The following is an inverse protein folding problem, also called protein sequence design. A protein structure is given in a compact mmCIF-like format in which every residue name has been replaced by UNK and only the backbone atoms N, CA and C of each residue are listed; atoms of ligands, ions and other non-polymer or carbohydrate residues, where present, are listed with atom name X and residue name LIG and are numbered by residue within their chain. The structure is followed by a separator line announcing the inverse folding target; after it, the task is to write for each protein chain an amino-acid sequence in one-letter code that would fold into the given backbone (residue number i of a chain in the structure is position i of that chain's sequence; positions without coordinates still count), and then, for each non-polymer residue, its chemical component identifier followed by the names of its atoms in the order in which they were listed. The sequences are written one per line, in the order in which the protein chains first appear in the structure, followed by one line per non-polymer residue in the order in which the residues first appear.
data_IF_083969125820
#
_entry.id   IF_083969125820
#
_cell.length_a   1.000
_cell.length_b   1.000
_cell.length_c   1.000
_cell.angle_alpha   90.00
_cell.angle_beta   90.00
_cell.angle_gamma   90.00
#
_symmetry.space_group_name_H-M   'P 1'
#
loop_
_entity.id
_entity.type
_entity.pdbx_description
1 polymer ?
#
# COMPACT_ATOMS: atom_id res chain seq x y z
N UNK A 1 2.16 17.91 -13.35
CA UNK A 1 2.10 16.13 -13.10
C UNK A 1 3.36 15.70 -13.72
N UNK A 2 4.18 15.73 -14.64
CA UNK A 2 5.81 15.51 -14.84
C UNK A 2 6.44 15.26 -13.08
N UNK A 3 6.28 16.96 -12.57
CA UNK A 3 6.97 17.29 -11.62
C UNK A 3 6.33 16.48 -10.72
N UNK A 4 4.92 16.46 -10.48
CA UNK A 4 4.66 15.57 -9.32
C UNK A 4 5.11 14.03 -9.09
N UNK A 5 5.02 13.54 -10.03
CA UNK A 5 5.41 11.98 -10.57
C UNK A 5 6.61 11.94 -10.19
N UNK A 6 8.16 13.25 -10.23
CA UNK A 6 9.32 13.16 -10.39
C UNK A 6 9.38 13.13 -8.49
N UNK A 7 8.53 14.03 -7.86
CA UNK A 7 8.77 14.32 -6.28
C UNK A 7 8.32 12.89 -5.97
N UNK A 8 7.13 12.55 -6.20
CA UNK A 8 6.56 11.28 -5.83
C UNK A 8 7.84 9.68 -5.96
N UNK A 9 8.88 9.75 -6.88
CA UNK A 9 10.09 9.24 -6.76
C UNK A 9 10.91 9.25 -6.62
N UNK A 10 11.13 10.77 -6.25
CA UNK A 10 12.36 11.54 -4.93
C UNK A 10 11.68 11.06 -3.75
N UNK A 11 10.65 11.46 -3.06
CA UNK A 11 10.29 10.56 -1.55
C UNK A 11 10.73 9.32 -1.45
N UNK A 12 9.89 8.09 -2.53
CA UNK A 12 10.32 6.58 -2.87
C UNK A 12 11.41 6.73 -2.29
N UNK A 13 12.76 7.81 -3.08
CA UNK A 13 14.02 7.43 -2.72
C UNK A 13 14.51 7.44 -1.02
N UNK A 14 13.91 8.44 -0.74
CA UNK A 14 14.16 8.82 0.56
C UNK A 14 13.70 7.81 1.56
N UNK A 15 12.69 7.29 0.96
CA UNK A 15 12.09 5.71 2.19
C UNK A 15 12.83 4.64 1.80
N UNK A 16 13.45 4.47 0.92
CA UNK A 16 14.27 3.72 0.83
C UNK A 16 15.70 3.36 1.36
N UNK A 17 16.14 4.69 1.38
CA UNK A 17 17.00 5.17 2.23
C UNK A 17 17.18 4.92 4.02
N UNK A 18 15.84 5.44 4.03
CA UNK A 18 15.23 5.58 5.57
C UNK A 18 15.66 3.96 5.53
N UNK A 19 15.43 2.86 5.01
CA UNK A 19 15.54 1.48 5.16
C UNK A 19 16.26 1.06 5.07
N UNK A 20 17.63 2.23 4.41
CA UNK A 20 18.85 1.45 4.28
C UNK A 20 19.60 1.47 5.47
N UNK A 21 19.81 2.86 6.27
CA UNK A 21 20.19 3.47 7.08
C UNK A 21 19.29 2.62 8.43
N UNK A 22 18.62 2.07 8.05
CA UNK A 22 17.86 0.71 9.71
C UNK A 22 17.08 1.75 10.20
N UNK A 23 16.73 2.62 9.84
CA UNK A 23 15.38 3.33 10.49
C UNK A 23 13.77 2.35 10.54
N UNK A 24 13.90 1.69 9.89
CA UNK A 24 12.68 0.72 9.32
C UNK A 24 13.23 -0.24 9.30
N UNK A 25 12.80 -1.53 9.57
CA UNK A 25 13.32 -2.90 8.81
C UNK A 25 12.63 -2.84 7.45
N UNK A 26 13.07 -3.66 6.34
CA UNK A 26 12.13 -3.91 5.36
C UNK A 26 11.04 -4.22 5.48
N UNK A 27 10.28 -5.18 6.29
CA UNK A 27 9.44 -5.68 6.26
C UNK A 27 7.91 -4.58 7.34
N UNK A 28 8.47 -3.87 8.30
CA UNK A 28 7.61 -2.60 8.54
C UNK A 28 8.32 -1.46 7.72
N UNK A 29 8.28 -1.31 6.70
CA UNK A 29 8.48 -0.27 6.32
C UNK A 29 7.09 0.11 5.21
N UNK A 30 6.98 1.57 5.02
CA UNK A 30 5.95 2.25 3.95
C UNK A 30 5.59 1.12 2.67
N UNK A 31 6.83 1.26 2.07
CA UNK A 31 7.12 0.83 0.65
C UNK A 31 6.85 -0.76 0.52
N UNK A 32 6.98 -2.19 1.95
CA UNK A 32 7.06 -3.14 2.06
C UNK A 32 5.11 -3.69 2.41
N UNK A 33 4.67 -2.47 3.11
CA UNK A 33 3.00 -2.57 3.07
C UNK A 33 2.29 -1.79 2.04
N UNK A 34 2.51 -0.92 1.16
CA UNK A 34 1.71 -0.48 -0.21
C UNK A 34 1.32 -1.39 -0.63
N UNK A 35 0.26 -1.19 -1.09
CA UNK A 35 -0.93 0.10 -0.97
C UNK A 35 -1.77 0.05 0.27
N UNK A 36 -1.84 1.07 0.52
CA UNK A 36 -2.28 1.42 1.95
C UNK A 36 -4.38 1.59 1.71
N UNK A 37 -5.09 0.61 2.38
CA UNK A 37 -6.49 1.26 1.68
C UNK A 37 -7.15 1.70 2.79
N UNK A 38 -8.57 1.88 2.45
CA UNK A 38 -9.39 3.10 3.94
C UNK A 38 -9.35 1.53 5.05
N UNK A 39 -9.58 0.70 4.50
CA UNK A 39 -9.92 -0.76 5.80
C UNK A 39 -8.64 -0.48 6.62
N UNK A 40 -7.35 -0.59 5.87
CA UNK A 40 -5.95 -0.78 6.92
C UNK A 40 -6.21 0.21 7.68
N UNK A 41 -6.20 1.69 7.78
CA UNK A 41 -6.24 2.68 7.95
C UNK A 41 -6.85 3.02 9.09
N UNK A 42 -8.22 2.85 9.33
CA UNK A 42 -9.33 2.45 10.26
C UNK A 42 -9.14 1.75 11.03
N UNK A 43 -8.52 0.61 11.01
CA UNK A 43 -8.39 -0.65 12.10
C UNK A 43 -7.37 -0.20 12.63
N UNK A 44 -6.93 -0.78 13.59
CA UNK A 44 -5.62 -1.38 14.41
C UNK A 44 -4.49 -0.56 13.62
N UNK A 45 -3.03 -0.29 14.30
CA UNK A 45 -1.68 0.40 13.28
C UNK A 45 -1.12 0.12 14.13
N UNK A 46 -0.25 -1.00 14.05
CA UNK A 46 1.10 -1.74 14.55
C UNK A 46 1.80 -1.59 13.63
N UNK A 47 2.11 -0.82 12.86
CA UNK A 47 3.42 -0.55 12.08
C UNK A 47 4.23 0.69 12.33
N UNK A 48 6.06 0.95 12.30
CA UNK A 48 7.13 1.71 12.32
C UNK A 48 6.33 2.97 12.17
N UNK A 49 5.94 3.43 11.02
CA UNK A 49 5.68 4.53 10.66
C UNK A 49 3.77 5.18 11.07
N UNK A 50 3.76 6.32 10.74
CA UNK A 50 2.18 6.66 10.87
C UNK A 50 1.08 6.70 9.66
N UNK A 51 -0.26 6.40 9.87
CA UNK A 51 -1.08 6.29 9.40
C UNK A 51 -1.28 7.53 8.04
N UNK A 52 -0.75 8.72 8.15
CA UNK A 52 -0.20 9.83 7.98
C UNK A 52 0.46 9.64 6.67
N UNK A 53 2.14 9.21 7.06
CA UNK A 53 3.09 8.65 6.32
C UNK A 53 2.71 7.50 5.14
N UNK A 54 1.89 6.51 5.91
CA UNK A 54 1.48 5.19 4.99
C UNK A 54 0.59 6.06 3.74
N UNK A 55 -0.74 7.04 4.07
CA UNK A 55 -1.70 7.14 3.38
C UNK A 55 -1.64 8.47 2.13
N UNK A 56 -0.96 9.76 2.99
CA UNK A 56 -0.88 10.91 2.54
C UNK A 56 0.96 11.39 2.49
N UNK A 57 1.75 10.22 1.88
CA UNK A 57 3.34 10.78 1.86
C UNK A 57 3.97 12.63 1.23
N UNK A 58 2.98 12.83 0.32
CA UNK A 58 3.08 14.05 -0.83
C UNK A 58 2.24 15.22 0.01
N UNK A 59 1.51 14.83 1.66
CA UNK A 59 0.86 15.74 2.13
C UNK A 59 -0.86 15.74 1.76
N UNK A 60 -1.65 15.85 2.69
CA UNK A 60 -3.27 15.85 2.90
C UNK A 60 -3.91 16.33 1.71
N UNK A 61 -4.48 15.61 0.31
CA UNK A 61 -5.24 15.93 -0.33
C UNK A 61 -6.18 15.81 -0.26
N UNK A 62 -7.19 16.68 -0.20
CA UNK A 62 -8.97 15.95 -0.65
C UNK A 62 -9.41 15.31 -2.03
N UNK A 63 -8.60 15.43 -2.77
CA UNK A 63 -8.55 14.79 -4.26
C UNK A 63 -7.64 13.21 -4.10
N UNK A 64 -8.07 12.47 -3.17
CA UNK A 64 -7.15 11.22 -2.82
C UNK A 64 -7.64 10.72 -3.79
N UNK A 65 -6.72 9.59 -4.74
CA UNK A 65 -7.01 8.23 -4.78
C UNK A 65 -7.07 7.05 -3.65
N UNK A 66 -8.48 6.06 -3.35
CA UNK A 66 -7.95 5.06 -2.66
C UNK A 66 -7.80 4.26 -3.42
N UNK A 67 -6.50 3.23 -2.60
CA UNK A 67 -6.29 1.77 -4.09
C UNK A 67 -7.82 1.04 -2.98
N UNK A 68 -8.53 -0.14 -3.66
CA UNK A 68 -9.63 -0.59 -3.38
C UNK A 68 -9.39 -1.82 -2.57
N UNK A 69 -8.44 -2.33 -3.31
CA UNK A 69 -7.68 -3.62 -2.16
C UNK A 69 -5.70 -3.71 -2.08
N UNK A 70 -5.81 -4.49 -0.67
CA UNK A 70 -4.43 -4.09 -0.77
C UNK A 70 -3.62 -5.39 -1.19
N UNK A 71 -2.09 -5.70 -1.30
CA UNK A 71 -0.93 -6.03 -2.34
C UNK A 71 -1.71 -7.51 -2.58
N UNK A 72 -1.83 -7.81 -3.57
CA UNK A 72 -2.28 -8.83 -4.52
C UNK A 72 -1.44 -10.30 -3.79
N UNK A 73 -1.64 -11.14 -3.56
CA UNK A 73 -1.31 -12.51 -3.72
C UNK A 73 -1.09 -13.05 -5.10
N UNK A 74 -0.19 -12.80 -5.42
CA UNK A 74 0.34 -13.21 -7.65
C UNK A 74 0.73 -14.54 -6.75
N UNK A 75 1.41 -15.65 -5.86
CA UNK A 75 1.49 -17.06 -5.98
C UNK A 75 0.74 -17.49 -5.71
N UNK A 76 -0.65 -17.13 -4.91
CA UNK A 76 -1.88 -18.11 -4.62
C UNK A 76 -2.73 -18.43 -6.13
N UNK A 77 -2.62 -17.07 -6.92
CA UNK A 77 -3.56 -16.67 -8.04
C UNK A 77 -2.94 -17.76 -9.02
N UNK A 78 -1.62 -18.03 -9.07
CA UNK A 78 -1.02 -18.93 -10.28
C UNK A 78 -1.10 -19.87 -9.95
N UNK A 79 -1.23 -20.34 -8.80
CA UNK A 79 -1.46 -21.99 -7.85
C UNK A 79 -3.00 -22.69 -7.80
N UNK A 80 -3.89 -20.97 -7.81
CA UNK A 80 -5.38 -21.74 -7.85
C UNK A 80 -6.32 -20.88 -9.07
N UNK A 81 -6.28 -21.10 -10.06
CA UNK A 81 -6.35 -20.46 -11.13
C UNK A 81 -7.77 -20.31 -11.24
N UNK A 82 -8.58 -19.35 -11.40
CA UNK A 82 -10.18 -19.01 -11.45
C UNK A 82 -10.27 -17.82 -12.59
N UNK A 83 -10.84 -18.33 -13.79
CA UNK A 83 -10.60 -17.19 -14.85
C UNK A 83 -12.02 -16.87 -15.26
N UNK A 84 -13.00 -17.27 -14.22
CA UNK A 84 -14.36 -16.73 -14.56
C UNK A 84 -14.93 -16.51 -13.47
N UNK A 85 -16.38 -16.04 -13.18
CA UNK A 85 -16.95 -15.30 -12.28
C UNK A 85 -17.05 -16.38 -11.65
N UNK A 86 -16.75 -16.52 -10.30
CA UNK A 86 -17.24 -17.28 -9.06
C UNK A 86 -19.17 -17.00 -8.94
N UNK A 87 -19.80 -17.76 -8.34
CA UNK A 87 -21.13 -17.88 -8.33
C UNK A 87 -21.44 -16.57 -7.05
N UNK A 88 -22.31 -15.93 -7.22
CA UNK A 88 -22.57 -14.76 -6.24
C UNK A 88 -22.76 -15.74 -4.58
N UNK A 89 -23.05 -16.64 -4.74
CA UNK A 89 -22.80 -17.28 -3.15
C UNK A 89 -21.51 -17.09 -2.78
N UNK A 90 -20.59 -17.56 -3.58
CA UNK A 90 -19.03 -17.34 -2.94
C UNK A 90 -18.37 -16.14 -2.32
N UNK A 91 -19.47 -15.02 -2.45
CA UNK A 91 -19.72 -14.00 -1.74
C UNK A 91 -20.32 -13.43 -0.76
N UNK A 92 -21.04 -14.34 -0.46
CA UNK A 92 -22.03 -14.49 0.59
C UNK A 92 -21.90 -14.02 2.08
N UNK A 93 -20.69 -14.27 2.50
CA UNK A 93 -20.35 -14.28 4.26
C UNK A 93 -20.17 -12.16 4.05
#
# INVERSE_FOLDING_TARGET
ELDRFCDAMIAIRGEIDRVAAGEWSVADSPLHHAPHTTRVLVGDWDRAYSRTEGAFPAGIDPDKYWPPVARIDQAYGDRNLVCTCPSPEAFAE
#
